data_IF_494803696900
#
_entry.id   IF_494803696900
#
_cell.length_a   1.000
_cell.length_b   1.000
_cell.length_c   1.000
_cell.angle_alpha   90.00
_cell.angle_beta   90.00
_cell.angle_gamma   90.00
#
_symmetry.space_group_name_H-M   'P 1'
#
loop_
_entity.id
_entity.type
_entity.pdbx_description
1 polymer ?
#
# COMPACT_ATOMS: atom_id res chain seq x y z
N UNK A 1 -12.00 7.27 15.85
CA UNK A 1 -10.93 6.62 14.87
C UNK A 1 -10.89 5.61 15.87
N UNK A 2 -10.18 4.38 14.59
CA UNK A 2 -9.25 2.97 15.09
C UNK A 2 -8.05 2.61 15.14
N UNK A 3 -6.99 2.35 16.42
CA UNK A 3 -5.91 2.21 16.50
C UNK A 3 -5.30 2.36 15.19
N UNK A 4 -4.01 2.08 15.52
CA UNK A 4 -2.87 2.23 13.93
C UNK A 4 -2.78 0.51 13.80
N UNK A 5 -2.73 0.07 14.58
CA UNK A 5 -2.65 -1.26 14.98
C UNK A 5 -4.11 -2.18 13.71
N UNK A 6 -5.26 -1.48 14.63
CA UNK A 6 -6.31 -2.47 14.09
C UNK A 6 -6.50 -2.37 12.29
N UNK A 7 -6.28 -0.68 12.48
CA UNK A 7 -6.57 -0.76 10.74
C UNK A 7 -5.63 -1.16 9.73
N UNK A 8 -4.15 -1.17 10.18
CA UNK A 8 -3.24 -1.92 9.46
C UNK A 8 -2.96 -2.95 9.49
N UNK A 9 -3.54 -3.85 10.10
CA UNK A 9 -3.70 -5.46 9.93
C UNK A 9 -4.82 -5.85 8.84
N UNK A 10 -6.02 -4.90 8.77
CA UNK A 10 -7.06 -5.28 7.81
C UNK A 10 -6.34 -4.47 6.62
N UNK A 11 -6.02 -3.68 6.24
CA UNK A 11 -5.34 -3.06 5.50
C UNK A 11 -4.36 -3.95 4.55
N UNK A 12 -3.46 -4.39 5.87
CA UNK A 12 -1.99 -5.12 5.03
C UNK A 12 -2.85 -6.51 4.43
N UNK A 13 -3.95 -7.15 5.00
CA UNK A 13 -4.42 -8.39 4.62
C UNK A 13 -5.08 -8.02 3.56
N UNK A 14 -5.65 -6.97 3.21
CA UNK A 14 -6.20 -6.71 1.88
C UNK A 14 -5.01 -5.93 0.53
N UNK A 15 -3.92 -5.42 1.50
CA UNK A 15 -2.65 -5.59 -0.09
C UNK A 15 -1.99 -6.38 -0.32
N UNK A 16 -1.80 -7.18 1.23
CA UNK A 16 -0.40 -8.43 0.83
C UNK A 16 -1.15 -10.00 0.92
N UNK A 17 -2.73 -10.32 0.81
CA UNK A 17 -3.31 -11.28 0.78
C UNK A 17 -3.14 -12.29 1.66
N UNK A 18 -2.22 -12.22 2.58
CA UNK A 18 -1.39 -13.28 3.28
C UNK A 18 -1.13 -12.35 4.50
N UNK A 19 -1.67 -13.53 5.59
CA UNK A 19 -1.58 -12.66 7.20
C UNK A 19 -0.96 -13.38 7.93
N UNK A 20 0.24 -14.16 7.40
CA UNK A 20 1.78 -14.05 7.40
C UNK A 20 2.56 -13.16 7.05
N UNK A 21 2.15 -12.73 5.95
CA UNK A 21 2.96 -11.78 5.51
C UNK A 21 3.10 -9.93 5.74
N UNK A 22 1.33 -10.50 6.28
CA UNK A 22 0.95 -9.13 7.13
C UNK A 22 1.97 -8.79 8.88
N UNK A 23 1.90 -10.39 9.26
CA UNK A 23 2.84 -10.70 10.21
C UNK A 23 4.04 -10.44 10.71
N UNK A 24 4.97 -10.53 9.44
CA UNK A 24 6.13 -10.35 9.30
C UNK A 24 5.88 -8.72 9.14
N UNK A 25 5.58 -8.13 7.97
CA UNK A 25 6.06 -7.04 7.65
C UNK A 25 5.75 -5.54 8.75
N UNK A 26 4.31 -6.02 9.37
CA UNK A 26 4.12 -5.12 10.33
C UNK A 26 4.49 -5.62 12.03
N UNK A 27 5.51 -6.27 11.89
CA UNK A 27 5.74 -7.38 13.41
C UNK A 27 4.89 -7.64 14.24
N UNK A 28 3.90 -8.38 13.87
CA UNK A 28 3.08 -8.80 14.76
C UNK A 28 2.99 -10.16 14.82
N UNK A 29 1.89 -10.57 15.68
CA UNK A 29 2.22 -12.33 15.44
C UNK A 29 0.70 -12.58 14.85
N UNK A 30 0.72 -14.00 14.05
CA UNK A 30 -0.27 -14.03 12.92
C UNK A 30 -1.80 -13.84 13.92
N UNK A 31 -2.01 -14.51 14.95
CA UNK A 31 -3.06 -14.69 15.26
C UNK A 31 -3.33 -13.12 16.02
N UNK A 32 -2.70 -12.51 16.32
CA UNK A 32 -3.14 -10.66 16.32
C UNK A 32 -3.53 -10.67 15.17
N UNK A 33 -2.89 -10.19 14.05
CA UNK A 33 -3.24 -9.83 13.11
C UNK A 33 -4.85 -10.60 12.72
N UNK A 34 -4.96 -11.63 12.63
CA UNK A 34 -6.30 -12.17 12.36
C UNK A 34 -7.95 -11.93 13.15
N UNK A 35 -7.20 -11.81 14.39
CA UNK A 35 -8.30 -10.70 15.47
C UNK A 35 -8.05 -9.25 15.10
N UNK A 36 -7.51 -8.68 15.03
CA UNK A 36 -7.52 -7.17 15.12
C UNK A 36 -8.35 -6.63 13.22
N UNK A 37 -7.72 -7.77 12.45
CA UNK A 37 -8.74 -7.72 10.95
C UNK A 37 -10.19 -7.83 11.10
N UNK A 38 -10.69 -8.74 11.86
CA UNK A 38 -12.05 -8.78 12.27
C UNK A 38 -12.53 -8.02 12.91
N UNK A 39 -11.91 -7.69 14.14
CA UNK A 39 -12.22 -6.42 14.72
C UNK A 39 -12.04 -5.28 14.32
N UNK A 40 -11.31 -4.91 13.29
CA UNK A 40 -11.69 -3.54 12.30
C UNK A 40 -12.96 -3.86 11.41
N UNK A 41 -13.05 -4.77 11.23
CA UNK A 41 -14.13 -5.01 10.03
C UNK A 41 -15.23 -4.60 10.59
N UNK A 42 -15.55 -5.53 11.85
CA UNK A 42 -17.22 -5.03 12.63
C UNK A 42 -16.82 -3.56 13.42
N UNK A 43 -16.09 -2.89 13.68
CA UNK A 43 -15.88 -1.83 14.01
C UNK A 43 -17.33 -0.83 12.66
N UNK A 44 -16.36 -0.96 11.67
CA UNK A 44 -16.98 -0.06 10.12
C UNK A 44 -18.15 -0.80 9.25
N UNK A 45 -18.80 -1.76 10.41
CA UNK A 45 -19.47 -2.49 9.92
C UNK A 45 -19.54 -3.10 8.45
N UNK A 46 -18.60 -3.70 8.29
CA UNK A 46 -18.39 -4.39 7.03
C UNK A 46 -17.76 -6.29 7.45
N UNK A 47 -17.67 -6.75 5.92
CA UNK A 47 -17.32 -8.17 6.08
C UNK A 47 -16.05 -8.89 5.45
N UNK A 48 -15.22 -9.43 6.15
CA UNK A 48 -13.91 -9.83 4.83
C UNK A 48 -14.52 -11.24 4.56
N UNK A 49 -14.33 -11.48 3.24
CA UNK A 49 -14.54 -12.70 2.54
C UNK A 49 -13.20 -13.01 1.26
N UNK A 50 -13.14 -14.31 1.58
CA UNK A 50 -11.92 -14.86 0.34
C UNK A 50 -12.56 -15.16 -0.82
N UNK A 51 -12.50 -14.85 -1.90
CA UNK A 51 -12.55 -15.23 -3.28
C UNK A 51 -11.62 -15.74 -3.91
N UNK A 52 -11.56 -16.60 -4.72
CA UNK A 52 -10.45 -17.50 -5.42
C UNK A 52 -9.06 -16.69 -5.10
N UNK A 53 -8.99 -17.17 -4.05
CA UNK A 53 -7.66 -17.05 -3.28
C UNK A 53 -7.56 -15.38 -3.12
N UNK A 54 -8.16 -14.44 -3.06
CA UNK A 54 -7.93 -13.18 -3.23
C UNK A 54 -8.93 -12.34 -1.68
N UNK A 55 -8.40 -12.05 -0.87
CA UNK A 55 -9.04 -11.46 0.22
C UNK A 55 -9.51 -9.80 -0.48
N UNK A 56 -11.03 -9.86 -0.04
CA UNK A 56 -11.69 -8.04 -0.22
C UNK A 56 -13.36 -8.43 0.80
N UNK A 57 -13.47 -6.94 1.00
CA UNK A 57 -14.43 -6.73 1.56
C UNK A 57 -15.92 -6.50 0.97
N UNK A 58 -16.74 -6.63 1.75
CA UNK A 58 -18.12 -6.63 1.44
C UNK A 58 -19.25 -5.35 2.26
N UNK A 59 -19.81 -4.50 1.97
CA UNK A 59 -20.27 -3.51 2.66
C UNK A 59 -20.09 -1.76 2.69
N UNK A 60 -20.90 -1.54 3.30
CA UNK A 60 -20.54 0.58 2.64
C UNK A 60 -19.29 0.64 3.62
N UNK A 61 -18.12 1.16 2.88
CA UNK A 61 -16.77 1.49 3.04
C UNK A 61 -16.50 2.86 2.88
N UNK A 62 -17.60 3.72 3.41
CA UNK A 62 -17.75 5.39 3.44
C UNK A 62 -16.66 5.23 4.59
N UNK A 63 -16.90 4.96 5.63
CA UNK A 63 -16.42 5.55 6.99
C UNK A 63 -14.76 4.87 7.04
N UNK A 64 -14.79 3.70 6.44
CA UNK A 64 -13.13 2.97 6.50
C UNK A 64 -12.45 3.96 5.67
N UNK A 65 -12.87 4.68 4.14
CA UNK A 65 -12.05 5.00 3.42
C UNK A 65 -11.52 6.53 3.99
N UNK A 66 -12.57 7.53 4.69
CA UNK A 66 -12.53 8.18 5.64
C UNK A 66 -11.38 8.02 6.55
N UNK A 67 -11.63 7.30 7.34
CA UNK A 67 -10.34 6.77 8.30
C UNK A 67 -8.89 6.37 7.34
N UNK A 68 -9.18 5.76 6.62
CA UNK A 68 -7.92 5.38 5.83
C UNK A 68 -6.83 6.85 5.39
N UNK A 69 -7.91 7.47 5.26
CA UNK A 69 -7.80 9.32 4.31
C UNK A 69 -7.03 10.44 6.03
N UNK A 70 -7.26 9.79 7.18
CA UNK A 70 -6.70 10.27 8.02
C UNK A 70 -5.34 9.72 8.67
N UNK A 71 -5.45 8.39 8.50
CA UNK A 71 -4.47 7.45 8.56
C UNK A 71 -3.30 7.18 7.81
N UNK A 72 -3.18 7.88 5.67
CA UNK A 72 -2.48 8.39 5.13
C UNK A 72 -1.82 9.69 5.09
N UNK A 73 -2.89 10.72 5.74
CA UNK A 73 -2.36 11.76 6.39
C UNK A 73 -1.56 11.64 7.59
N UNK A 74 -1.33 11.07 8.09
CA UNK A 74 -0.72 10.98 9.24
C UNK A 74 0.80 10.27 9.16
N UNK A 75 0.76 9.24 7.95
CA UNK A 75 2.02 8.79 7.64
C UNK A 75 2.40 9.75 6.89
N UNK A 76 1.86 10.72 5.94
CA UNK A 76 2.55 11.28 5.30
C UNK A 76 3.47 12.58 5.89
N UNK A 77 2.55 13.01 7.26
CA UNK A 77 3.41 13.59 8.16
C UNK A 77 4.47 13.02 9.26
N UNK A 78 4.89 12.12 8.74
CA UNK A 78 5.74 11.59 9.80
C UNK A 78 5.48 10.86 10.97
N UNK A 79 3.76 10.60 11.14
CA UNK A 79 3.66 9.80 12.62
C UNK A 79 3.38 8.36 12.98
N UNK A 80 3.85 8.04 11.50
CA UNK A 80 4.12 6.32 11.13
C UNK A 80 5.13 5.82 9.56
N UNK A 81 5.19 5.22 9.21
CA UNK A 81 6.01 4.82 8.21
C UNK A 81 5.05 4.59 6.91
N UNK A 82 5.59 5.19 5.52
CA UNK A 82 5.44 4.81 4.35
C UNK A 82 4.87 4.18 4.06
N UNK A 83 4.23 3.35 3.34
CA UNK A 83 3.84 2.16 2.10
C UNK A 83 4.44 2.30 1.19
N UNK A 84 4.90 1.54 0.24
CA UNK A 84 5.28 1.26 -0.77
C UNK A 84 4.92 -0.61 -1.23
N UNK A 85 4.26 -0.41 -2.68
CA UNK A 85 4.07 -1.95 -3.68
C UNK A 85 5.15 -1.53 -4.42
N UNK A 86 5.95 -2.61 -4.32
CA UNK A 86 7.29 -2.52 -5.40
C UNK A 86 6.60 -3.42 -6.75
N UNK A 87 5.41 -3.73 -6.72
CA UNK A 87 4.93 -5.65 -7.41
C UNK A 87 6.49 -6.51 -7.77
N UNK A 88 6.03 -7.45 -7.24
CA UNK A 88 6.89 -9.04 -7.55
C UNK A 88 7.79 -8.89 -8.29
N UNK A 89 8.08 -7.72 -9.59
CA UNK A 89 8.68 -8.00 -10.48
C UNK A 89 10.13 -7.15 -9.93
N UNK A 90 10.44 -6.49 -9.26
CA UNK A 90 11.31 -5.21 -8.97
C UNK A 90 11.84 -6.24 -7.70
N UNK A 91 13.01 -6.90 -7.96
CA UNK A 91 13.74 -7.18 -7.38
C UNK A 91 14.96 -6.43 -7.40
N UNK A 92 14.89 -5.72 -6.32
CA UNK A 92 15.93 -4.31 -6.25
C UNK A 92 16.69 -4.48 -5.20
N UNK A 93 17.53 -4.45 -5.27
CA UNK A 93 19.14 -4.52 -3.74
C UNK A 93 18.54 -3.22 -2.71
N UNK A 94 18.11 -2.38 -3.51
CA UNK A 94 17.28 -0.94 -2.81
C UNK A 94 16.63 -0.92 -1.79
N UNK A 95 15.62 -2.27 -2.30
CA UNK A 95 14.57 -1.98 -1.25
C UNK A 95 14.59 -3.51 -0.08
N UNK A 96 16.25 -3.92 0.02
CA UNK A 96 16.71 -4.94 1.20
C UNK A 96 17.80 -4.30 1.34
N UNK A 97 18.29 -3.81 3.06
CA UNK A 97 16.55 -3.30 3.59
C UNK A 97 16.34 -2.15 3.48
N UNK A 98 14.67 -2.05 4.02
CA UNK A 98 13.94 -0.77 3.25
C UNK A 98 14.13 0.10 3.06
N UNK A 99 13.89 1.21 3.07
CA UNK A 99 14.39 2.81 2.84
C UNK A 99 13.97 3.09 4.46
N UNK A 100 14.46 3.98 5.45
CA UNK A 100 14.59 4.55 6.87
C UNK A 100 12.73 4.81 6.46
N UNK A 101 11.56 4.80 7.31
CA UNK A 101 10.62 5.14 7.12
C UNK A 101 9.72 4.76 5.82
N UNK A 102 9.93 3.76 5.63
CA UNK A 102 9.11 3.23 4.77
C UNK A 102 8.48 1.51 4.93
N UNK A 103 7.54 1.01 5.18
CA UNK A 103 7.21 -0.38 4.75
C UNK A 103 6.92 -1.03 3.27
N UNK A 104 8.41 -1.68 3.20
CA UNK A 104 7.93 -2.40 1.68
C UNK A 104 7.28 -3.24 1.24
N UNK A 105 6.26 -3.47 0.67
CA UNK A 105 5.43 -4.88 0.25
C UNK A 105 5.29 -5.28 -1.08
N UNK A 106 5.07 -6.24 -1.37
CA UNK A 106 4.56 -6.76 -2.69
C UNK A 106 3.37 -7.57 -2.42
N UNK A 107 2.47 -7.76 -3.07
CA UNK A 107 1.16 -8.93 -3.34
C UNK A 107 1.60 -9.78 -4.04
N UNK A 108 2.63 -10.14 -4.83
CA UNK A 108 3.29 -10.94 -5.90
C UNK A 108 2.30 -11.62 -7.26
N UNK A 109 1.16 -10.22 -7.33
CA UNK A 109 0.07 -10.26 -8.34
C UNK A 109 0.91 -10.22 -9.82
N UNK A 110 1.93 -10.45 -10.52
CA UNK A 110 2.13 -10.32 -11.81
C UNK A 110 1.22 -9.57 -12.60
N UNK A 111 1.02 -8.10 -12.78
CA UNK A 111 -0.40 -7.71 -14.16
C UNK A 111 -1.52 -7.38 -13.47
N UNK A 112 -1.45 -7.77 -12.10
CA UNK A 112 -2.99 -7.72 -11.88
C UNK A 112 -3.05 -6.48 -10.94
N UNK A 113 -3.98 -5.43 -11.56
CA UNK A 113 -4.47 -3.91 -10.92
C UNK A 113 -4.57 -3.52 -9.59
N UNK A 114 -4.42 -4.30 -8.77
CA UNK A 114 -4.18 -4.92 -7.10
C UNK A 114 -3.58 -3.64 -6.03
N UNK A 115 -2.90 -3.17 -7.17
CA UNK A 115 -1.31 -2.45 -5.88
C UNK A 115 -2.24 -1.36 -6.25
N UNK A 116 -2.32 -0.75 -7.74
CA UNK A 116 -2.65 0.34 -8.30
C UNK A 116 -4.57 0.16 -7.49
N UNK A 117 -5.26 -0.37 -7.12
CA UNK A 117 -6.75 -0.50 -5.95
C UNK A 117 -6.11 -0.20 -5.06
N UNK A 118 -5.44 -0.75 -4.27
CA UNK A 118 -4.89 -0.69 -2.93
C UNK A 118 -4.12 1.03 -2.70
N UNK A 119 -3.59 1.65 -3.69
CA UNK A 119 -3.11 2.68 -3.77
C UNK A 119 -4.04 3.58 -3.73
N UNK A 120 -5.08 3.49 -4.32
CA UNK A 120 -6.40 4.18 -4.62
C UNK A 120 -7.15 4.46 -3.69
N UNK A 121 -7.46 3.64 -2.51
CA UNK A 121 -8.16 3.16 -1.30
C UNK A 121 -7.22 3.86 0.15
N UNK A 122 -6.29 4.07 -0.03
CA UNK A 122 -5.51 4.89 0.53
C UNK A 122 -4.45 3.95 1.64
N UNK A 123 -4.94 2.49 1.11
CA UNK A 123 -3.93 1.52 1.54
C UNK A 123 -2.24 1.78 1.67
N UNK A 124 -2.09 2.08 0.69
CA UNK A 124 -0.35 2.63 0.26
C UNK A 124 -0.54 3.72 0.10
N UNK A 125 1.21 4.55 -0.03
CA UNK A 125 1.10 6.19 -0.39
C UNK A 125 2.19 5.48 -1.81
N UNK A 126 2.37 4.69 -2.22
CA UNK A 126 3.21 4.99 -3.39
C UNK A 126 3.43 3.62 -3.73
N UNK A 127 2.75 3.51 -5.33
CA UNK A 127 3.05 2.04 -6.03
C UNK A 127 4.10 2.46 -7.17
N UNK A 128 5.01 1.32 -7.03
CA UNK A 128 6.18 1.09 -8.02
C UNK A 128 5.52 0.02 -9.31
N UNK A 129 5.00 0.35 -10.04
CA UNK A 129 4.64 -0.26 -11.28
C UNK A 129 5.11 -0.40 -12.85
N UNK A 130 4.72 -1.47 -13.92
CA UNK A 130 4.86 -1.09 -15.21
C UNK A 130 4.39 0.13 -15.74
N UNK A 131 4.63 0.59 -16.49
CA UNK A 131 3.90 1.91 -16.97
C UNK A 131 2.75 1.50 -18.16
N UNK A 132 3.02 0.02 -18.65
CA UNK A 132 1.81 -0.74 -19.27
C UNK A 132 0.67 -0.97 -18.40
N UNK A 133 0.96 -1.03 -17.40
CA UNK A 133 -0.18 -1.30 -16.83
C UNK A 133 -1.01 0.13 -15.64
N UNK A 134 -1.04 1.22 -16.26
CA UNK A 134 -1.12 2.33 -15.47
C UNK A 134 -2.72 2.34 -16.55
N UNK A 135 -4.02 3.01 -15.73
CA UNK A 135 -5.57 3.08 -16.28
C UNK A 135 -5.22 4.10 -17.39
N UNK A 136 -5.80 4.15 -18.10
CA UNK A 136 -5.56 5.51 -19.29
C UNK A 136 -6.52 6.45 -18.45
N UNK A 137 -7.39 6.52 -17.35
CA UNK A 137 -8.06 7.68 -16.87
C UNK A 137 -7.31 7.60 -15.30
N UNK A 138 -5.92 8.74 -15.79
CA UNK A 138 -5.11 9.03 -14.23
C UNK A 138 -5.09 10.44 -14.28
N UNK A 139 -5.53 10.85 -14.19
CA UNK A 139 -5.88 12.59 -13.74
C UNK A 139 -5.87 13.13 -12.63
N UNK A 140 -5.73 11.92 -11.29
CA UNK A 140 -5.51 12.22 -9.73
C UNK A 140 -3.77 11.27 -9.93
N UNK A 141 -3.39 10.85 -10.70
CA UNK A 141 -1.87 10.21 -10.55
C UNK A 141 -0.91 11.62 -11.31
N UNK A 142 0.47 11.24 -10.76
CA UNK A 142 1.29 11.90 -10.46
C UNK A 142 2.22 10.49 -11.10
N UNK A 143 2.86 10.40 -12.39
CA UNK A 143 3.80 9.18 -12.87
C UNK A 143 5.13 9.90 -12.72
N UNK A 144 5.88 9.37 -11.72
CA UNK A 144 7.47 9.43 -12.04
C UNK A 144 8.11 8.00 -12.62
N UNK A 145 8.87 8.51 -13.65
CA UNK A 145 9.56 7.28 -14.69
C UNK A 145 11.00 7.19 -13.80
N UNK A 146 11.01 6.02 -13.99
CA UNK A 146 12.55 5.34 -13.47
C UNK A 146 13.39 4.99 -15.05
N UNK A 147 14.63 5.41 -14.68
CA UNK A 147 15.35 5.03 -15.71
C UNK A 147 16.01 3.47 -15.96
N UNK A 148 15.04 2.77 -16.10
CA UNK A 148 15.37 1.41 -16.44
C UNK A 148 15.40 0.78 -17.08
N UNK A 149 15.84 -0.36 -18.08
CA UNK A 149 15.62 -1.22 -19.43
C UNK A 149 14.45 -1.45 -19.23
N UNK A 150 13.43 -1.35 -18.24
CA UNK A 150 11.97 -1.83 -18.41
C UNK A 150 11.21 -0.62 -18.03
N UNK A 151 9.92 0.20 -18.71
CA UNK A 151 9.47 1.23 -18.33
C UNK A 151 8.60 1.04 -17.19
N UNK A 152 9.31 1.71 -15.98
CA UNK A 152 8.56 1.52 -14.53
C UNK A 152 8.53 2.54 -14.27
N UNK A 153 7.57 2.87 -13.24
CA UNK A 153 7.54 4.62 -12.86
C UNK A 153 6.78 3.99 -11.54
N UNK A 154 7.14 5.34 -10.75
CA UNK A 154 6.24 5.53 -9.20
C UNK A 154 5.04 6.34 -9.90
N UNK A 155 4.14 5.95 -8.67
CA UNK A 155 3.15 5.93 -9.03
C UNK A 155 2.43 7.00 -7.58
N UNK A 156 2.41 8.16 -7.62
CA UNK A 156 2.00 8.97 -6.37
C UNK A 156 0.34 9.63 -6.68
N UNK A 157 -0.34 9.81 -5.51
CA UNK A 157 -1.39 11.23 -6.13
C UNK A 157 -1.05 12.43 -6.33
N UNK A 158 -1.25 12.88 -7.38
CA UNK A 158 -1.43 14.24 -7.42
C UNK A 158 -0.92 15.23 -6.25
N UNK A 159 -1.75 15.16 -5.33
CA UNK A 159 -2.13 15.87 -4.00
C UNK A 159 -0.84 15.84 -3.34
N UNK A 160 0.05 14.47 -3.20
CA UNK A 160 0.87 14.08 -2.74
C UNK A 160 2.60 13.79 -3.22
N UNK A 161 2.27 14.68 -4.41
CA UNK A 161 3.62 14.38 -5.42
C UNK A 161 5.11 15.05 -5.06
N UNK A 162 4.65 16.70 -4.41
CA UNK A 162 5.10 17.49 -3.65
C UNK A 162 5.76 16.89 -1.94
N UNK A 163 5.40 15.92 -1.36
CA UNK A 163 5.45 15.94 -0.45
C UNK A 163 6.97 15.11 0.14
N UNK A 164 7.93 15.79 1.03
CA UNK A 164 8.99 15.62 0.84
C UNK A 164 9.55 14.48 1.43
N UNK A 165 8.86 13.65 2.11
CA UNK A 165 9.36 11.77 2.25
C UNK A 165 9.21 11.21 1.14
N UNK A 166 8.10 11.49 0.21
CA UNK A 166 7.74 10.98 -1.21
C UNK A 166 9.06 11.51 -2.19
N UNK A 167 9.43 12.61 -2.14
CA UNK A 167 10.78 13.11 -3.28
C UNK A 167 11.96 12.78 -2.80
N UNK A 168 12.55 12.74 -1.24
CA UNK A 168 13.06 12.05 -0.84
C UNK A 168 13.49 10.60 -1.35
N UNK A 169 12.55 9.62 -0.76
CA UNK A 169 12.33 8.12 -1.91
C UNK A 169 12.85 8.44 -3.53
N UNK A 170 11.95 9.04 -4.03
CA UNK A 170 12.12 9.36 -5.39
C UNK A 170 13.72 9.54 -5.75
N UNK A 171 14.05 10.39 -4.60
CA UNK A 171 15.60 11.07 -4.91
C UNK A 171 16.79 9.84 -4.82
N UNK A 172 16.44 9.25 -4.03
CA UNK A 172 17.39 8.21 -3.60
C UNK A 172 17.15 6.83 -4.73
N UNK A 173 16.50 6.84 -5.34
CA UNK A 173 15.98 6.31 -6.15
C UNK A 173 16.19 5.96 -7.58
N UNK A 174 16.45 7.23 -7.72
CA UNK A 174 17.13 7.88 -8.83
C UNK A 174 18.51 8.08 -9.05
N UNK A 175 19.13 8.07 -8.34
CA UNK A 175 20.65 7.91 -8.02
C UNK A 175 21.31 6.28 -8.36
N UNK A 176 19.90 5.22 -8.55
CA UNK A 176 20.52 3.99 -9.28
C UNK A 176 20.25 4.01 -10.80
#
# INVERSE_FOLDING_TARGET
MVSLELLSSLDGLLWLQSGAKVGALFQQHQTTVSRNQKKCAQVFGISLFKHKKKWSTNGDETLLQLERRVHQAARLQGKSRLRIEINGWFDSPHFNPPPSGWIVGSANNHGDPHGIQCFRQHIIDVCLCPLTNLPTESQDLTIIPLNTTIEFGFVVLQQHANQERISELIYTLKQI
#
